data_IF_413075523679
#
_entry.id   IF_413075523679
#
_cell.length_a   1.000
_cell.length_b   1.000
_cell.length_c   1.000
_cell.angle_alpha   90.00
_cell.angle_beta   90.00
_cell.angle_gamma   90.00
#
_symmetry.space_group_name_H-M   'P 1'
#
loop_
_entity.id
_entity.type
_entity.pdbx_description
1 polymer ?
#
# COMPACT_ATOMS: atom_id res chain seq x y z
N UNK A 1 -10.34 22.13 -10.62
CA UNK A 1 -10.03 21.60 -9.31
C UNK A 1 -10.03 20.05 -9.37
N UNK A 2 -8.68 19.81 -8.96
CA UNK A 2 -8.43 17.96 -8.91
C UNK A 2 -9.09 17.55 -7.95
N UNK A 3 -10.19 16.69 -7.90
CA UNK A 3 -10.68 15.46 -7.06
C UNK A 3 -10.09 14.73 -6.97
N UNK A 4 -9.76 14.03 -6.16
CA UNK A 4 -9.40 12.65 -5.74
C UNK A 4 -9.99 11.34 -4.38
N UNK A 5 -10.96 10.29 -5.31
CA UNK A 5 -11.47 8.93 -4.94
C UNK A 5 -10.56 8.76 -3.79
N UNK A 6 -10.81 8.11 -2.56
CA UNK A 6 -9.97 7.66 -1.98
C UNK A 6 -10.66 6.67 -1.08
N UNK A 7 -10.34 5.02 -1.63
CA UNK A 7 -11.10 3.90 -1.34
C UNK A 7 -10.38 2.82 0.09
N UNK A 8 -11.23 2.73 0.98
CA UNK A 8 -10.59 1.76 1.78
C UNK A 8 -11.11 0.51 1.42
N UNK A 9 -9.81 -0.18 1.40
CA UNK A 9 -9.92 -1.90 1.35
C UNK A 9 -10.50 -2.48 2.65
N UNK A 10 -11.15 -3.64 3.04
CA UNK A 10 -11.40 -4.30 3.97
C UNK A 10 -10.65 -5.67 3.64
N UNK A 11 -10.23 -6.23 4.87
CA UNK A 11 -9.33 -7.46 4.72
C UNK A 11 -9.93 -8.76 4.26
N UNK A 12 -11.02 -8.96 4.50
CA UNK A 12 -11.69 -9.72 3.58
C UNK A 12 -12.64 -9.51 2.73
N UNK A 13 -12.35 -10.73 1.25
CA UNK A 13 -12.94 -9.86 0.45
C UNK A 13 -14.88 -9.44 0.39
N UNK A 14 -15.40 -9.87 1.12
CA UNK A 14 -16.94 -10.01 1.14
C UNK A 14 -17.28 -9.14 2.04
N UNK A 15 -16.29 -8.12 2.97
CA UNK A 15 -16.42 -6.75 3.79
C UNK A 15 -16.72 -5.89 3.06
N UNK A 16 -17.52 -5.12 3.09
CA UNK A 16 -17.79 -3.67 2.15
C UNK A 16 -16.37 -2.79 2.05
N UNK A 17 -15.87 -2.59 1.12
CA UNK A 17 -15.08 -1.19 1.24
C UNK A 17 -15.75 0.19 1.47
N UNK A 18 -14.92 1.02 2.11
CA UNK A 18 -15.78 2.17 2.46
C UNK A 18 -15.14 3.56 1.21
N UNK A 19 -15.59 4.34 0.71
CA UNK A 19 -14.61 5.82 -0.44
C UNK A 19 -15.36 7.34 0.15
N UNK A 20 -14.37 8.01 -0.08
CA UNK A 20 -14.95 9.31 0.31
C UNK A 20 -13.70 10.13 -1.16
N UNK A 21 -14.79 10.98 -1.80
CA UNK A 21 -14.29 11.69 -2.51
C UNK A 21 -13.69 13.32 -1.56
N UNK A 22 -12.10 13.97 -1.91
CA UNK A 22 -11.18 14.91 -1.07
C UNK A 22 -11.05 15.56 -2.96
N UNK A 23 -11.15 16.96 -2.18
CA UNK A 23 -10.23 17.84 -2.79
C UNK A 23 -8.79 17.98 -2.94
N UNK A 24 -8.21 18.98 -3.36
CA UNK A 24 -7.04 19.58 -3.59
C UNK A 24 -5.79 19.24 -2.07
N UNK A 25 -7.12 19.84 -1.02
CA UNK A 25 -6.32 20.10 -0.11
C UNK A 25 -6.73 18.97 0.65
N UNK A 26 -7.07 17.82 0.53
CA UNK A 26 -7.92 17.03 1.20
C UNK A 26 -8.94 17.14 1.99
N UNK A 27 -9.87 18.21 1.85
CA UNK A 27 -11.08 18.13 2.20
C UNK A 27 -12.35 17.52 1.25
N UNK A 28 -13.02 17.05 2.51
CA UNK A 28 -13.85 16.04 1.90
C UNK A 28 -14.92 16.93 1.13
N UNK A 29 -15.26 16.31 -0.17
CA UNK A 29 -16.07 16.80 -1.08
C UNK A 29 -17.32 16.02 -1.45
N UNK A 30 -17.94 15.27 -0.26
CA UNK A 30 -19.00 14.63 -0.09
C UNK A 30 -19.16 13.72 1.14
N UNK A 31 -20.12 12.87 0.90
CA UNK A 31 -20.48 11.70 2.19
C UNK A 31 -19.75 10.68 1.90
N UNK A 32 -18.92 9.82 3.25
CA UNK A 32 -18.62 8.56 3.16
C UNK A 32 -19.56 7.55 2.42
N UNK A 33 -19.10 6.37 1.62
CA UNK A 33 -20.30 5.72 0.84
C UNK A 33 -19.86 4.39 1.10
N UNK A 34 -20.01 3.67 0.89
CA UNK A 34 -19.53 1.69 1.68
C UNK A 34 -20.42 0.69 0.66
N UNK A 35 -19.84 -0.06 0.22
CA UNK A 35 -20.39 -1.08 -0.58
C UNK A 35 -20.04 -2.10 -0.97
N UNK A 36 -19.18 -2.89 -1.78
CA UNK A 36 -18.65 -3.80 -2.90
C UNK A 36 -18.37 -2.61 -3.57
N UNK A 37 -16.63 -3.00 -3.54
CA UNK A 37 -15.59 -2.22 -4.60
C UNK A 37 -16.20 -1.44 -5.71
N UNK A 38 -16.16 -2.11 -6.33
CA UNK A 38 -16.85 -1.82 -7.64
C UNK A 38 -17.90 -0.94 -7.75
N UNK A 39 -19.00 -0.21 -7.18
CA UNK A 39 -19.61 0.59 -6.89
C UNK A 39 -18.97 1.47 -6.70
N UNK A 40 -17.57 1.60 -6.39
CA UNK A 40 -17.09 2.88 -6.60
C UNK A 40 -16.42 3.31 -7.94
N UNK A 41 -16.65 2.27 -8.39
CA UNK A 41 -16.27 2.67 -10.15
C UNK A 41 -16.65 3.97 -10.98
N UNK A 42 -18.31 3.83 -10.30
CA UNK A 42 -18.67 5.51 -11.06
C UNK A 42 -17.63 6.28 -10.35
N UNK A 43 -17.67 6.85 -9.20
CA UNK A 43 -16.74 7.83 -8.25
C UNK A 43 -15.50 7.59 -9.24
N UNK A 44 -14.85 6.80 -9.85
CA UNK A 44 -13.31 6.49 -9.87
C UNK A 44 -13.51 7.64 -11.77
N UNK A 45 -14.34 7.70 -12.11
CA UNK A 45 -14.41 8.41 -13.44
C UNK A 45 -13.54 9.92 -13.66
N UNK A 46 -12.84 10.00 -14.32
CA UNK A 46 -11.56 11.11 -14.19
C UNK A 46 -11.27 11.95 -13.29
N UNK A 47 -11.11 11.14 -12.16
CA UNK A 47 -10.68 11.11 -10.71
C UNK A 47 -9.33 10.28 -10.35
N UNK A 48 -8.20 10.89 -10.01
CA UNK A 48 -6.95 9.91 -8.94
C UNK A 48 -7.94 9.07 -7.85
N UNK A 49 -6.78 8.35 -8.37
CA UNK A 49 -7.88 6.55 -7.22
C UNK A 49 -6.72 6.56 -6.18
N UNK A 50 -6.79 6.37 -5.16
CA UNK A 50 -5.96 6.57 -4.06
C UNK A 50 -6.63 5.23 -2.99
N UNK A 51 -6.07 3.98 -3.43
CA UNK A 51 -6.49 2.71 -2.37
C UNK A 51 -5.77 2.62 -0.95
N UNK A 52 -6.16 2.27 0.09
CA UNK A 52 -5.52 1.93 1.23
C UNK A 52 -6.37 0.37 1.22
N UNK A 53 -5.20 -0.03 1.76
CA UNK A 53 -5.29 -1.49 2.02
C UNK A 53 -5.24 -1.66 3.44
N UNK A 54 -5.63 -2.63 3.51
CA UNK A 54 -5.23 -3.04 5.59
C UNK A 54 -4.43 -3.21 5.89
N UNK A 55 -3.98 -2.38 6.96
CA UNK A 55 -2.53 -2.86 7.57
C UNK A 55 -2.22 -3.85 8.17
N UNK A 56 -3.04 -4.82 8.62
CA UNK A 56 -3.31 -6.22 9.40
C UNK A 56 -2.89 -7.12 7.91
N UNK A 57 -3.05 -6.89 6.51
CA UNK A 57 -2.29 -7.50 5.62
C UNK A 57 -1.43 -7.17 4.95
N UNK A 58 -0.49 -6.09 5.91
CA UNK A 58 0.52 -5.73 5.00
C UNK A 58 1.77 -5.91 6.60
N UNK A 59 3.40 -6.59 6.29
CA UNK A 59 4.04 -6.69 6.92
C UNK A 59 4.78 -4.99 6.80
N UNK A 60 4.99 -4.55 7.80
CA UNK A 60 6.32 -3.71 8.01
C UNK A 60 7.20 -4.10 8.41
N UNK A 61 8.86 -4.03 7.63
CA UNK A 61 9.88 -4.34 8.16
C UNK A 61 10.87 -3.21 7.97
N UNK A 62 11.93 -3.80 8.50
CA UNK A 62 13.14 -2.46 8.26
C UNK A 62 14.15 -3.27 8.10
N UNK A 63 15.01 -3.71 7.32
CA UNK A 63 16.07 -4.74 6.97
C UNK A 63 17.13 -3.69 7.26
N UNK A 64 18.11 -4.30 7.44
CA UNK A 64 19.84 -3.46 7.15
C UNK A 64 20.05 -4.00 6.18
N UNK A 65 20.42 -3.19 4.93
CA UNK A 65 20.90 -3.19 3.84
C UNK A 65 22.16 -2.75 3.17
N UNK A 66 22.75 -3.94 2.85
CA UNK A 66 24.44 -3.44 2.61
C UNK A 66 24.59 -2.62 1.32
N UNK A 67 23.62 -2.39 0.64
CA UNK A 67 23.37 -1.59 -0.85
C UNK A 67 22.94 0.26 -0.60
N UNK A 68 23.71 1.11 -1.49
CA UNK A 68 23.41 2.30 -1.35
C UNK A 68 23.30 2.06 -3.13
N UNK A 69 21.91 1.81 -3.64
CA UNK A 69 21.52 1.91 -5.18
C UNK A 69 20.17 1.08 -5.60
N UNK A 70 19.23 1.71 -5.85
CA UNK A 70 17.65 1.72 -5.75
C UNK A 70 17.26 -0.29 -6.60
N UNK A 71 17.93 -0.15 -7.46
CA UNK A 71 17.72 -1.89 -8.33
C UNK A 71 18.12 -2.65 -7.67
N UNK A 72 19.58 -2.44 -7.25
CA UNK A 72 20.06 -3.79 -6.55
C UNK A 72 19.35 -3.78 -4.87
N UNK A 73 18.90 -3.00 -4.60
CA UNK A 73 18.07 -2.93 -3.48
C UNK A 73 16.79 -3.95 -3.75
N UNK A 74 15.98 -3.71 -4.43
CA UNK A 74 14.95 -3.94 -4.15
C UNK A 74 14.98 -5.59 -4.51
N UNK A 75 15.91 -6.08 -5.21
CA UNK A 75 16.83 -7.61 -5.60
C UNK A 75 17.22 -8.46 -4.04
N UNK A 76 17.76 -7.20 -2.97
CA UNK A 76 18.40 -7.88 -1.81
C UNK A 76 17.23 -8.04 -0.65
N UNK A 77 16.38 -7.49 -0.57
CA UNK A 77 15.27 -7.60 0.13
C UNK A 77 14.43 -8.81 0.37
N UNK A 78 14.14 -9.71 -0.83
CA UNK A 78 13.71 -10.98 -0.36
C UNK A 78 14.33 -11.42 0.32
N UNK A 79 15.28 -11.38 0.62
CA UNK A 79 16.83 -12.66 1.07
C UNK A 79 17.26 -12.14 2.00
N UNK A 80 17.31 -10.86 2.22
CA UNK A 80 17.38 -10.07 3.87
C UNK A 80 16.02 -10.20 4.93
N UNK A 81 15.00 -10.75 4.24
CA UNK A 81 13.69 -11.26 4.87
C UNK A 81 13.67 -12.52 5.11
N UNK A 82 13.91 -13.24 4.27
CA UNK A 82 13.66 -14.44 4.30
C UNK A 82 13.30 -15.53 5.53
N UNK A 83 14.26 -15.31 6.20
CA UNK A 83 13.80 -15.76 7.95
C UNK A 83 12.85 -15.43 8.89
N UNK A 84 12.50 -14.02 8.31
CA UNK A 84 11.27 -13.22 8.95
C UNK A 84 10.01 -13.33 8.92
N UNK A 85 10.23 -13.87 7.51
CA UNK A 85 8.74 -14.02 7.20
C UNK A 85 7.92 -15.66 6.80
N UNK A 86 6.67 -15.57 7.10
CA UNK A 86 5.80 -17.36 7.24
C UNK A 86 5.65 -17.30 5.70
N UNK A 87 6.00 -16.84 4.67
CA UNK A 87 5.59 -17.05 3.51
C UNK A 87 7.00 -17.20 2.76
N UNK A 88 6.78 -17.91 1.48
CA UNK A 88 7.86 -17.91 0.73
C UNK A 88 7.88 -16.35 0.09
N UNK A 89 9.22 -15.92 0.06
CA UNK A 89 9.68 -15.04 -0.57
C UNK A 89 9.11 -14.50 -2.28
N UNK A 90 8.79 -15.47 -2.62
CA UNK A 90 9.36 -15.67 -4.19
C UNK A 90 6.89 -14.92 -4.53
N UNK A 91 6.57 -15.87 -3.36
CA UNK A 91 4.95 -15.40 -3.77
C UNK A 91 4.64 -14.06 -3.02
N UNK A 92 5.87 -13.12 -2.64
CA UNK A 92 5.53 -11.63 -1.66
C UNK A 92 5.97 -10.71 -2.55
N UNK A 93 5.08 -9.08 -2.80
CA UNK A 93 5.36 -8.49 -3.58
C UNK A 93 5.99 -7.73 -1.91
N UNK A 94 7.08 -6.75 -2.59
CA UNK A 94 7.86 -5.62 -1.76
C UNK A 94 8.09 -4.29 -2.33
N UNK A 95 7.56 -3.31 -1.65
CA UNK A 95 7.70 -2.16 -1.97
C UNK A 95 8.53 -1.61 -0.76
N UNK A 96 9.72 -0.91 -1.73
CA UNK A 96 11.07 -0.08 -0.96
C UNK A 96 10.40 1.40 -0.79
N UNK A 97 10.53 1.40 0.66
CA UNK A 97 10.35 2.97 0.75
C UNK A 97 11.46 3.75 0.91
N UNK A 98 11.34 5.26 0.96
CA UNK A 98 12.36 6.00 0.90
C UNK A 98 13.46 5.81 2.41
N UNK A 99 14.34 5.76 2.42
CA UNK A 99 15.62 5.03 3.05
C UNK A 99 15.52 7.24 4.30
N UNK A 100 14.98 7.88 5.29
CA UNK A 100 15.33 8.38 5.73
C UNK A 100 16.94 8.84 6.41
N UNK A 101 17.57 10.34 6.38
CA UNK A 101 18.97 10.45 6.46
C UNK A 101 19.05 10.01 7.82
N UNK A 102 20.50 8.92 8.30
CA UNK A 102 20.52 8.70 9.35
C UNK A 102 20.03 7.30 10.31
N UNK A 103 19.12 6.64 9.05
CA UNK A 103 18.20 5.12 9.33
C UNK A 103 19.34 4.48 9.17
N UNK A 104 19.04 3.41 9.84
CA UNK A 104 20.02 2.22 9.83
C UNK A 104 19.06 1.77 8.76
N UNK A 105 17.82 1.47 9.28
CA UNK A 105 17.01 0.39 8.48
C UNK A 105 16.57 0.66 6.78
N UNK A 106 16.04 0.14 6.30
CA UNK A 106 15.30 0.24 5.09
C UNK A 106 13.75 -0.17 4.97
N UNK A 107 12.94 0.86 5.55
CA UNK A 107 11.71 0.65 5.73
C UNK A 107 10.78 0.07 4.05
N UNK A 108 10.20 -1.40 4.35
CA UNK A 108 9.57 -1.85 3.40
C UNK A 108 8.17 -2.46 3.45
N UNK A 109 7.21 -2.26 2.98
CA UNK A 109 6.05 -2.69 3.08
C UNK A 109 6.01 -4.11 2.13
N UNK A 110 5.42 -5.41 2.76
CA UNK A 110 4.97 -6.62 2.22
C UNK A 110 3.90 -7.08 2.29
N UNK A 111 3.52 -7.32 0.46
CA UNK A 111 1.97 -8.30 0.57
C UNK A 111 1.54 -9.81 -0.13
N UNK A 112 0.99 -10.21 -0.01
CA UNK A 112 0.95 -11.47 -0.94
C UNK A 112 0.48 -11.20 -2.21
N UNK A 113 1.27 -11.91 -3.20
CA UNK A 113 0.56 -12.09 -3.98
C UNK A 113 -0.27 -12.79 -4.67
N UNK A 114 -1.34 -12.82 -4.40
CA UNK A 114 -2.50 -13.55 -4.98
C UNK A 114 -2.59 -14.30 -6.60
#
# INVERSE_FOLDING_TARGET
MSETLVIRLRATEQAPASWLIVDSNGARSGPVQSGPVADALAAAQGRRVVVLVPGSEVTLAEPELPLRGGARLAQAVPFALEEQLAADVETLHFAVGSREAGSVGTPVAVVERS
#
